data_IF_697927913566
#
_entry.id   IF_697927913566
#
_cell.length_a   1.000
_cell.length_b   1.000
_cell.length_c   1.000
_cell.angle_alpha   90.00
_cell.angle_beta   90.00
_cell.angle_gamma   90.00
#
_symmetry.space_group_name_H-M   'P 1'
#
loop_
_entity.id
_entity.type
_entity.pdbx_description
1 polymer ?
#
# COMPACT_ATOMS: atom_id res chain seq x y z
N UNK A 1 19.96 -12.76 15.71
CA UNK A 1 18.88 -13.75 15.39
C UNK A 1 17.04 -12.70 15.44
N UNK A 2 17.35 -12.71 16.57
CA UNK A 2 15.28 -11.57 17.07
C UNK A 2 15.51 -10.03 16.39
N UNK A 3 16.52 -9.56 16.11
CA UNK A 3 16.37 -8.55 15.17
C UNK A 3 16.03 -8.70 13.87
N UNK A 4 16.58 -9.78 12.67
CA UNK A 4 16.20 -9.84 11.56
C UNK A 4 14.65 -10.24 11.52
N UNK A 5 14.11 -10.93 12.14
CA UNK A 5 12.79 -11.54 12.39
C UNK A 5 11.95 -10.03 12.94
N UNK A 6 12.05 -8.98 13.65
CA UNK A 6 11.22 -8.21 14.35
C UNK A 6 11.23 -7.41 12.92
N UNK A 7 12.46 -6.88 12.38
CA UNK A 7 12.36 -6.03 10.82
C UNK A 7 11.38 -6.89 9.75
N UNK A 8 11.74 -7.92 9.65
CA UNK A 8 10.65 -8.49 8.73
C UNK A 8 9.14 -8.43 8.93
N UNK A 9 8.58 -8.36 10.42
CA UNK A 9 7.48 -7.97 10.91
C UNK A 9 6.97 -6.63 10.84
N UNK A 10 8.01 -5.66 11.09
CA UNK A 10 7.91 -4.09 11.13
C UNK A 10 7.54 -4.14 9.83
N UNK A 11 7.68 -4.56 8.51
CA UNK A 11 7.91 -4.38 6.83
C UNK A 11 6.56 -5.10 6.78
N UNK A 12 6.37 -6.12 7.29
CA UNK A 12 5.17 -6.98 7.04
C UNK A 12 3.37 -5.85 7.56
N UNK A 13 3.75 -5.46 8.75
CA UNK A 13 2.89 -4.51 9.59
C UNK A 13 3.10 -3.31 8.40
N UNK A 14 3.67 -2.71 8.30
CA UNK A 14 3.55 -1.37 7.48
C UNK A 14 3.19 -1.62 5.78
N UNK A 15 3.33 -3.12 5.32
CA UNK A 15 3.24 -3.40 4.22
C UNK A 15 1.01 -3.27 4.17
N UNK A 16 0.94 -3.78 5.29
CA UNK A 16 -0.91 -4.25 5.36
C UNK A 16 -1.28 -2.77 5.78
N UNK A 17 -0.88 -2.06 6.31
CA UNK A 17 -1.20 -0.53 6.84
C UNK A 17 -1.12 0.46 5.87
N UNK A 18 0.08 0.34 4.70
CA UNK A 18 -0.22 0.80 3.34
C UNK A 18 -1.26 0.41 2.61
N UNK A 19 -1.72 -0.85 2.79
CA UNK A 19 -2.71 -1.33 1.67
C UNK A 19 -4.07 -0.56 2.60
N UNK A 20 -4.06 -0.68 4.25
CA UNK A 20 -5.68 0.23 4.23
C UNK A 20 -5.19 1.61 3.74
N UNK A 21 -4.30 2.31 3.34
CA UNK A 21 -4.18 3.72 3.80
C UNK A 21 -4.87 3.85 2.35
N UNK A 22 -4.36 2.92 1.14
CA UNK A 22 -4.87 3.36 -0.49
C UNK A 22 -6.26 2.78 -0.23
N UNK A 23 -6.81 1.90 -0.06
CA UNK A 23 -8.23 1.79 0.26
C UNK A 23 -9.18 2.71 0.50
N UNK A 24 -8.88 3.52 1.40
CA UNK A 24 -9.44 4.98 2.61
C UNK A 24 -9.20 5.45 1.25
N UNK A 25 -7.92 6.09 0.55
CA UNK A 25 -7.41 6.86 0.42
C UNK A 25 -8.23 7.20 -0.99
N UNK A 26 -8.06 6.31 -1.90
CA UNK A 26 -8.99 6.10 -3.09
C UNK A 26 -10.22 6.16 -2.91
N UNK A 27 -10.95 5.36 -1.83
CA UNK A 27 -12.61 5.51 -1.43
C UNK A 27 -13.07 6.85 -1.59
N UNK A 28 -12.06 7.62 -0.62
CA UNK A 28 -12.58 8.62 -0.58
C UNK A 28 -12.07 10.08 -1.51
N UNK A 29 -11.19 9.85 -2.36
CA UNK A 29 -11.14 10.38 -3.26
C UNK A 29 -12.39 9.97 -4.62
N UNK A 30 -12.29 8.70 -5.14
CA UNK A 30 -13.26 8.52 -5.88
C UNK A 30 -15.15 9.29 -5.23
N UNK A 31 -15.22 8.71 -4.28
CA UNK A 31 -16.53 9.47 -3.59
C UNK A 31 -16.81 11.02 -3.88
N UNK A 32 -15.61 11.97 -3.78
CA UNK A 32 -15.39 13.00 -3.60
C UNK A 32 -15.22 13.44 -5.33
N UNK A 33 -14.91 12.61 -5.93
CA UNK A 33 -15.14 12.85 -7.61
C UNK A 33 -16.68 12.98 -7.93
N UNK A 34 -16.96 11.54 -7.52
CA UNK A 34 -18.58 11.31 -8.09
C UNK A 34 -19.11 12.64 -7.57
N UNK A 35 -19.08 12.77 -6.09
CA UNK A 35 -20.01 14.16 -5.71
C UNK A 35 -19.27 15.56 -6.40
N UNK A 36 -18.18 15.78 -6.65
CA UNK A 36 -17.36 17.26 -7.60
C UNK A 36 -17.81 16.89 -9.01
N UNK A 37 -18.43 15.96 -10.05
CA UNK A 37 -19.03 15.61 -11.04
C UNK A 37 -20.73 16.03 -11.19
N UNK A 38 -21.46 15.35 -10.12
CA UNK A 38 -22.79 15.93 -9.54
C UNK A 38 -23.01 17.43 -9.73
N UNK A 39 -22.03 17.87 -8.14
CA UNK A 39 -22.59 19.26 -8.06
C UNK A 39 -21.86 20.20 -8.50
N UNK A 40 -20.20 19.69 -8.81
CA UNK A 40 -19.41 20.95 -9.12
C UNK A 40 -18.73 20.84 -10.22
N UNK A 41 -19.25 20.27 -11.28
CA UNK A 41 -19.02 20.48 -12.66
C UNK A 41 -17.41 19.85 -13.24
N UNK A 42 -17.06 19.20 -12.17
CA UNK A 42 -15.68 18.53 -12.59
C UNK A 42 -16.27 17.87 -14.30
N UNK A 43 -15.32 17.94 -15.08
CA UNK A 43 -14.94 17.32 -16.30
C UNK A 43 -14.34 15.67 -16.22
N UNK A 44 -13.43 15.60 -15.03
CA UNK A 44 -12.79 14.40 -14.72
C UNK A 44 -13.52 13.07 -14.44
N UNK A 45 -13.40 12.07 -15.44
CA UNK A 45 -14.24 11.17 -14.85
C UNK A 45 -14.00 10.34 -13.39
N UNK A 46 -14.67 10.15 -12.51
CA UNK A 46 -14.19 9.16 -11.20
C UNK A 46 -13.05 8.28 -10.69
N UNK A 47 -13.07 7.94 -12.27
CA UNK A 47 -12.27 6.60 -11.80
C UNK A 47 -10.56 7.14 -12.40
N UNK A 48 -10.11 8.19 -13.02
CA UNK A 48 -9.09 9.15 -12.32
C UNK A 48 -8.21 8.93 -11.05
N UNK A 49 -9.15 8.58 -10.17
CA UNK A 49 -8.82 8.10 -8.57
C UNK A 49 -7.78 7.32 -8.10
N UNK A 50 -8.02 6.68 -9.17
CA UNK A 50 -7.34 4.84 -9.11
C UNK A 50 -6.23 5.25 -9.38
N UNK A 51 -5.80 6.12 -10.01
CA UNK A 51 -3.92 6.54 -10.67
C UNK A 51 -3.19 6.44 -9.47
N UNK A 52 -4.33 7.37 -8.16
CA UNK A 52 -3.59 6.81 -6.77
C UNK A 52 -3.37 5.82 -6.13
N UNK A 53 -3.63 4.71 -6.74
CA UNK A 53 -3.84 3.52 -6.09
C UNK A 53 -1.88 2.72 -6.81
N UNK A 54 -1.37 3.25 -7.66
CA UNK A 54 -0.27 3.69 -8.30
C UNK A 54 1.02 3.39 -7.27
N UNK A 55 1.50 4.56 -6.94
CA UNK A 55 2.30 5.01 -5.59
C UNK A 55 2.27 3.33 -4.88
N UNK A 56 0.97 3.37 -4.04
CA UNK A 56 0.44 2.70 -2.76
C UNK A 56 1.21 1.18 -3.09
N UNK A 57 0.77 0.30 -4.62
CA UNK A 57 0.93 -0.51 -4.94
C UNK A 57 2.98 -0.97 -4.87
N UNK A 58 3.29 0.10 -5.58
CA UNK A 58 4.67 0.04 -5.73
C UNK A 58 5.38 0.06 -4.24
N UNK A 59 5.04 0.44 -3.66
CA UNK A 59 5.59 1.10 -2.13
C UNK A 59 4.89 -0.65 -1.12
N UNK A 60 3.80 -1.26 -1.64
CA UNK A 60 3.71 -2.25 -0.97
C UNK A 60 4.24 -3.57 -1.47
N UNK A 61 4.70 -3.58 -3.10
CA UNK A 61 5.55 -4.62 -3.68
C UNK A 61 6.91 -4.62 -2.85
N UNK A 62 7.39 -3.43 -2.74
CA UNK A 62 9.08 -3.25 -2.08
C UNK A 62 9.15 -3.46 -0.63
N UNK A 63 8.19 -2.98 0.33
CA UNK A 63 7.73 -3.67 1.49
C UNK A 63 7.58 -5.00 1.97
N UNK A 64 6.87 -5.62 0.79
CA UNK A 64 7.03 -6.74 0.71
C UNK A 64 8.27 -7.61 0.60
N UNK A 65 8.67 -7.10 -0.30
CA UNK A 65 9.91 -8.06 -1.04
C UNK A 65 11.07 -7.68 0.32
N UNK A 66 11.10 -6.54 0.63
CA UNK A 66 11.98 -6.45 1.65
C UNK A 66 11.89 -7.55 2.66
N UNK A 67 10.30 -7.28 3.33
CA UNK A 67 9.92 -8.20 4.36
C UNK A 67 10.61 -10.12 3.72
N UNK A 68 10.39 -10.37 2.74
CA UNK A 68 10.52 -11.82 2.03
C UNK A 68 11.83 -11.82 1.97
N UNK A 69 13.03 -10.89 1.51
CA UNK A 69 14.20 -11.21 1.72
C UNK A 69 14.73 -11.22 2.86
N UNK A 70 14.03 -10.52 3.87
CA UNK A 70 14.99 -10.60 5.69
C UNK A 70 14.12 -12.19 6.14
N UNK A 71 13.06 -12.58 5.92
CA UNK A 71 12.52 -13.66 5.69
C UNK A 71 13.47 -14.95 5.72
N UNK A 72 14.19 -14.90 4.31
CA UNK A 72 14.50 -15.96 3.84
C UNK A 72 16.38 -15.87 4.19
N UNK A 73 16.97 -14.86 4.69
CA UNK A 73 18.27 -14.60 4.93
C UNK A 73 18.12 -14.77 6.87
N UNK A 74 17.05 -14.96 7.51
CA UNK A 74 16.46 -15.64 9.32
C UNK A 74 16.63 -16.78 8.66
N UNK A 75 16.05 -17.73 7.79
CA UNK A 75 15.74 -19.06 8.00
C UNK A 75 17.10 -19.81 7.48
N UNK A 76 17.78 -19.23 6.37
CA UNK A 76 19.24 -20.02 5.93
C UNK A 76 20.50 -19.70 7.08
N UNK A 77 20.11 -19.37 7.83
CA UNK A 77 21.62 -18.40 9.24
C UNK A 77 20.79 -19.94 10.50
N UNK A 78 19.78 -20.20 10.32
CA UNK A 78 19.16 -21.50 11.63
C UNK A 78 19.14 -23.22 10.71
N UNK A 79 19.52 -22.87 9.57
CA UNK A 79 19.98 -24.74 9.02
C UNK A 79 21.67 -24.93 8.58
#
# INVERSE_FOLDING_TARGET
MKKLKAMSIVFWVFSVLLSNVMCATVAYNYCRMVYGIKYEGFSAPANVAFALAVPYLIGIIICAGLAITFQKKSSKLIE
#
